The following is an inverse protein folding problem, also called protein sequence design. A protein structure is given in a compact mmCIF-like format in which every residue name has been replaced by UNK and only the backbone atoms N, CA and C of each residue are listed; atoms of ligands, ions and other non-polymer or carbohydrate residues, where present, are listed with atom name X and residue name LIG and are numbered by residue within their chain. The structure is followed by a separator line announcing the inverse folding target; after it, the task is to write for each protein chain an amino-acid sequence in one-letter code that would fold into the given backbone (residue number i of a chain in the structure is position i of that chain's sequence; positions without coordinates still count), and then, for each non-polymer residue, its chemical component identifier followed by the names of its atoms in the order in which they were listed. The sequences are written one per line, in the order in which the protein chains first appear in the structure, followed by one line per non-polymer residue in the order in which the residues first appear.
data_IF_873961721286
#
_entry.id   IF_873961721286
#
_cell.length_a   1.000
_cell.length_b   1.000
_cell.length_c   1.000
_cell.angle_alpha   90.00
_cell.angle_beta   90.00
_cell.angle_gamma   90.00
#
_symmetry.space_group_name_H-M   'P 1'
#
loop_
_entity.id
_entity.type
_entity.pdbx_description
1 polymer ?
#
# COMPACT_ATOMS: atom_id res chain seq x y z
N UNK A 1 -25.97 17.03 2.02
CA UNK A 1 -24.89 17.31 1.16
C UNK A 1 -23.58 16.61 0.67
N UNK A 2 -24.05 14.97 1.01
CA UNK A 2 -23.16 14.06 0.98
C UNK A 2 -22.85 13.31 0.21
N UNK A 3 -23.24 13.10 -1.15
CA UNK A 3 -23.54 12.36 -2.08
C UNK A 3 -22.77 12.85 -3.05
N UNK A 4 -21.92 14.16 -3.15
CA UNK A 4 -21.27 14.29 -4.44
C UNK A 4 -19.90 14.09 -3.94
N UNK A 5 -19.37 13.43 -2.77
CA UNK A 5 -17.74 12.88 -2.82
C UNK A 5 -18.08 11.66 -2.90
N UNK A 6 -18.89 10.77 -2.24
CA UNK A 6 -19.61 9.21 -3.39
C UNK A 6 -19.27 9.11 -4.53
N UNK A 7 -19.85 9.92 -5.33
CA UNK A 7 -20.09 9.59 -6.74
C UNK A 7 -19.15 10.29 -7.88
N UNK A 8 -17.98 10.90 -7.44
CA UNK A 8 -16.95 11.27 -7.47
C UNK A 8 -15.74 9.91 -7.88
N UNK A 9 -15.91 9.29 -6.35
CA UNK A 9 -15.10 8.38 -5.99
C UNK A 9 -15.30 6.68 -7.11
N UNK A 10 -15.97 7.19 -7.93
CA UNK A 10 -16.20 5.65 -8.63
C UNK A 10 -15.32 5.62 -10.20
N UNK A 11 -14.82 6.91 -10.49
CA UNK A 11 -14.22 7.23 -11.84
C UNK A 11 -12.83 7.16 -11.24
N UNK A 12 -11.98 7.36 -10.66
CA UNK A 12 -10.94 7.28 -9.59
C UNK A 12 -10.27 5.74 -9.32
N UNK A 13 -11.13 4.96 -8.42
CA UNK A 13 -10.51 3.93 -8.17
C UNK A 13 -9.53 2.88 -9.16
N UNK A 14 -10.53 2.95 -10.37
CA UNK A 14 -9.98 1.96 -11.41
C UNK A 14 -8.45 2.54 -11.82
N UNK A 15 -8.38 3.99 -12.12
CA UNK A 15 -6.96 4.45 -12.30
C UNK A 15 -6.49 4.07 -11.46
N UNK A 16 -6.50 4.41 -10.06
CA UNK A 16 -5.47 3.85 -8.89
C UNK A 16 -5.28 2.28 -9.03
N UNK A 17 -6.27 1.89 -8.74
CA UNK A 17 -5.98 0.40 -8.96
C UNK A 17 -5.63 -0.08 -9.96
N UNK A 18 -5.22 0.64 -11.48
CA UNK A 18 -5.01 0.17 -12.65
C UNK A 18 -2.88 0.50 -12.41
N UNK A 19 -3.39 1.50 -11.72
CA UNK A 19 -1.57 2.15 -11.23
C UNK A 19 -0.83 1.00 -10.32
N UNK A 20 -1.36 1.04 -9.52
CA UNK A 20 -1.11 0.18 -8.50
C UNK A 20 -0.58 -1.60 -8.85
N UNK A 21 -1.29 -2.00 -10.09
CA UNK A 21 -1.25 -3.34 -10.69
C UNK A 21 -0.09 -2.93 -12.00
N UNK A 22 0.00 -1.87 -12.33
CA UNK A 22 1.14 -1.48 -13.41
C UNK A 22 2.27 -1.59 -12.47
N UNK A 23 2.36 -1.03 -11.20
CA UNK A 23 3.53 -1.02 -10.13
C UNK A 23 4.40 -1.97 -9.97
N UNK A 24 3.07 -3.10 -9.47
CA UNK A 24 3.25 -4.71 -9.55
C UNK A 24 3.84 -5.10 -10.77
N UNK A 25 3.43 -4.86 -12.04
CA UNK A 25 4.08 -5.21 -13.30
C UNK A 25 5.74 -4.94 -13.58
N UNK A 26 5.65 -3.50 -12.74
CA UNK A 26 7.25 -3.55 -13.25
C UNK A 26 8.49 -3.86 -11.97
N UNK A 27 7.57 -4.11 -10.69
CA UNK A 27 8.39 -4.90 -10.02
C UNK A 27 8.53 -5.97 -9.99
N UNK A 28 7.64 -7.09 -10.83
CA UNK A 28 7.81 -8.38 -11.37
C UNK A 28 8.62 -8.63 -12.63
N UNK A 29 9.10 -7.41 -13.31
CA UNK A 29 9.77 -7.26 -14.50
C UNK A 29 11.56 -6.73 -14.03
N UNK A 30 11.62 -6.56 -12.70
CA UNK A 30 13.05 -5.87 -11.97
C UNK A 30 12.93 -4.70 -12.32
N UNK A 31 12.07 -3.88 -12.80
CA UNK A 31 11.90 -2.06 -13.08
C UNK A 31 11.18 -1.34 -11.46
N UNK A 32 12.68 -1.46 -10.77
CA UNK A 32 11.93 -1.09 -9.31
C UNK A 32 11.73 -0.10 -9.34
N UNK A 33 12.79 0.87 -9.52
CA UNK A 33 12.01 2.32 -9.44
C UNK A 33 11.32 2.67 -9.89
N UNK A 34 11.05 2.44 -11.44
CA UNK A 34 9.31 2.82 -11.62
C UNK A 34 8.18 2.13 -11.06
N UNK A 35 8.26 0.93 -10.42
CA UNK A 35 7.47 0.30 -9.13
C UNK A 35 7.54 1.35 -8.17
N UNK A 36 8.68 1.77 -7.50
CA UNK A 36 8.38 2.95 -6.71
C UNK A 36 7.64 4.19 -6.34
N UNK A 37 8.30 4.57 -7.92
CA UNK A 37 7.49 5.72 -7.85
C UNK A 37 5.93 5.65 -8.09
N UNK A 38 5.44 4.85 -8.61
CA UNK A 38 3.92 4.35 -9.09
C UNK A 38 3.47 4.56 -7.35
N UNK A 39 3.87 3.14 -6.88
CA UNK A 39 3.22 2.74 -5.33
C UNK A 39 3.19 4.18 -4.59
N UNK A 40 4.27 4.49 -4.28
CA UNK A 40 4.49 5.88 -3.77
C UNK A 40 2.91 7.39 -4.26
N UNK A 41 3.18 7.70 -5.52
CA UNK A 41 1.87 8.13 -6.19
C UNK A 41 0.59 7.76 -5.73
N UNK A 42 0.39 6.29 -5.61
CA UNK A 42 -0.94 5.76 -5.28
C UNK A 42 -0.98 5.70 -3.84
N UNK A 43 -0.28 5.74 -2.85
CA UNK A 43 -0.03 6.15 -1.70
C UNK A 43 -0.71 7.42 -0.91
N UNK A 44 -0.27 8.59 -1.52
CA UNK A 44 -0.13 10.11 -1.33
C UNK A 44 -1.36 10.16 -1.53
N UNK A 45 -1.96 9.55 -2.69
CA UNK A 45 -3.35 9.82 -3.53
C UNK A 45 -4.34 9.18 -2.70
N UNK A 46 -4.24 7.71 -2.38
CA UNK A 46 -5.15 7.26 -1.22
C UNK A 46 -5.47 8.00 0.09
N UNK A 47 -4.21 7.81 0.68
CA UNK A 47 -3.87 8.82 1.61
C UNK A 47 -4.83 10.31 1.72
N UNK A 48 -4.42 11.11 1.09
CA UNK A 48 -5.11 12.43 0.94
C UNK A 48 -6.94 12.23 0.81
N UNK A 49 -7.04 10.93 -0.36
CA UNK A 49 -8.61 10.96 -0.33
C UNK A 49 -9.94 10.14 0.54
N UNK A 50 -9.14 8.70 1.31
CA UNK A 50 -9.59 7.85 1.66
C UNK A 50 -9.21 7.48 3.57
N UNK A 51 -7.57 8.50 3.77
CA UNK A 51 -7.45 7.82 4.83
C UNK A 51 -6.14 7.15 5.07
N UNK A 52 -5.17 7.60 5.94
CA UNK A 52 -3.77 6.57 6.12
C UNK A 52 -4.37 5.09 6.34
N UNK A 53 -5.43 4.72 7.24
CA UNK A 53 -5.63 3.55 7.58
C UNK A 53 -6.77 2.83 6.69
N UNK A 54 -7.00 3.09 5.35
CA UNK A 54 -7.89 2.79 4.83
C UNK A 54 -6.81 1.78 3.99
N UNK A 55 -7.82 0.21 3.82
CA UNK A 55 -7.14 -1.13 3.15
C UNK A 55 -6.26 -0.86 2.07
N UNK A 56 -7.09 -0.28 0.89
CA UNK A 56 -5.87 0.53 -0.15
C UNK A 56 -4.53 1.11 -0.19
N UNK A 57 -5.08 1.73 1.26
CA UNK A 57 -3.81 2.21 1.48
C UNK A 57 -2.76 1.82 2.15
N UNK A 58 -2.76 0.37 2.95
CA UNK A 58 -2.16 -0.16 3.37
C UNK A 58 -1.58 -1.46 2.55
N UNK A 59 -2.45 -1.73 1.90
CA UNK A 59 -1.81 -2.71 0.79
C UNK A 59 -1.39 -1.95 -0.14
N UNK A 60 -1.25 -0.92 -0.73
CA UNK A 60 -0.01 -0.06 -0.80
C UNK A 60 1.06 0.01 -0.41
N UNK A 61 0.98 0.74 0.80
CA UNK A 61 2.09 0.86 1.59
C UNK A 61 3.00 -0.98 1.51
N UNK A 62 2.53 -1.71 1.77
CA UNK A 62 2.88 -3.30 1.85
C UNK A 62 3.61 -3.61 0.33
N UNK A 63 3.24 -3.12 -0.62
CA UNK A 63 4.11 -3.46 -1.74
C UNK A 63 4.49 -2.38 -2.18
N UNK A 64 4.79 -1.24 -1.61
CA UNK A 64 6.56 -0.59 -1.60
C UNK A 64 7.38 -1.17 -0.89
N UNK A 65 6.87 -1.81 0.38
CA UNK A 65 7.86 -2.52 1.35
C UNK A 65 8.66 -3.24 0.29
N UNK A 66 7.75 -4.05 -0.35
CA UNK A 66 8.01 -5.30 -0.82
C UNK A 66 9.12 -4.87 -1.95
N UNK A 67 8.83 -3.66 -2.42
CA UNK A 67 9.66 -3.00 -3.67
C UNK A 67 10.93 -3.01 -3.02
N UNK A 68 10.83 -2.19 -1.95
CA UNK A 68 12.02 -1.68 -0.91
C UNK A 68 13.50 -3.41 -0.80
N UNK A 69 12.37 -3.99 -0.32
CA UNK A 69 12.95 -5.62 0.05
C UNK A 69 14.04 -5.94 -1.60
N UNK A 70 13.43 -5.77 -2.57
CA UNK A 70 13.84 -6.25 -4.65
C UNK A 70 14.93 -5.15 -4.28
N UNK A 71 14.71 -4.14 -4.36
CA UNK A 71 15.86 -3.16 -3.91
C UNK A 71 17.32 -3.34 -2.81
N UNK A 72 17.41 -3.93 -2.44
CA UNK A 72 17.83 -4.61 -0.87
C UNK A 72 17.99 -3.19 -0.07
N UNK A 73 16.79 -2.85 0.20
CA UNK A 73 16.59 -1.42 0.86
C UNK A 73 15.49 -1.92 2.11
N UNK A 74 16.25 -2.52 3.48
CA UNK A 74 15.98 -3.67 3.95
C UNK A 74 15.52 -2.82 5.04
N UNK A 75 15.97 -1.20 5.85
CA UNK A 75 15.20 -0.74 6.73
C UNK A 75 14.07 0.25 6.79
N UNK A 76 14.32 0.53 4.73
CA UNK A 76 13.00 1.52 4.68
C UNK A 76 11.61 0.61 4.54
N UNK A 77 11.95 -0.95 3.97
CA UNK A 77 10.91 -2.12 4.16
C UNK A 77 10.12 -2.14 5.19
N UNK A 78 11.04 -2.51 6.12
CA UNK A 78 10.95 -3.03 7.90
C UNK A 78 9.92 -1.54 8.06
N UNK A 79 10.51 -0.72 8.31
CA UNK A 79 9.58 0.54 8.48
C UNK A 79 8.67 0.82 8.12
N UNK A 80 8.17 0.34 6.95
CA UNK A 80 7.03 0.73 6.83
C UNK A 80 5.91 -0.56 6.74
N UNK A 81 6.35 -2.06 6.91
CA UNK A 81 5.76 -3.00 6.92
C UNK A 81 5.46 -2.77 9.14
N UNK A 82 6.43 -1.59 9.49
CA UNK A 82 5.47 -1.50 10.92
C UNK A 82 4.83 -0.90 11.00
N UNK A 83 4.44 0.18 10.21
CA UNK A 83 3.48 1.21 9.83
C UNK A 83 2.11 0.41 9.35
N UNK A 84 2.13 -0.05 8.67
CA UNK A 84 1.19 -1.08 8.16
C UNK A 84 0.58 -2.08 9.22
N UNK A 85 1.57 -2.70 9.97
CA UNK A 85 0.78 -4.08 10.91
C UNK A 85 0.29 -3.12 12.11
N UNK A 86 0.75 -1.56 12.48
CA UNK A 86 0.54 -0.81 13.96
C UNK A 86 -0.94 -0.37 13.67
N UNK A 87 -0.95 0.00 12.07
CA UNK A 87 -2.40 0.84 11.79
C UNK A 87 -3.41 -0.64 11.88
N UNK A 88 -2.96 -1.27 10.92
CA UNK A 88 -4.15 -2.29 10.77
C UNK A 88 -4.14 -3.41 11.78
N UNK A 89 -3.60 -3.89 13.29
CA UNK A 89 -4.14 -3.76 14.51
C UNK A 89 -4.61 -3.10 15.08
N UNK A 90 -4.28 -1.58 15.64
CA UNK A 90 -4.87 -0.56 15.70
C UNK A 90 -6.52 -0.53 15.04
N UNK A 91 -6.82 -0.78 13.98
CA UNK A 91 -8.63 -0.94 13.22
C UNK A 91 -9.02 -1.74 13.25
N UNK A 92 -8.26 -2.90 12.60
CA UNK A 92 -9.00 -3.94 12.38
C UNK A 92 -9.10 -5.44 13.25
N UNK A 93 -7.67 -5.00 14.57
CA UNK A 93 -7.38 -5.69 15.44
C UNK A 93 -6.42 -6.72 15.03
N UNK A 94 -6.05 -7.55 16.28
CA UNK A 94 -4.63 -8.36 16.15
C UNK A 94 -5.03 -9.31 14.76
N UNK A 95 -6.30 -10.42 14.95
CA UNK A 95 -6.46 -11.25 14.39
C UNK A 95 -6.84 -11.49 13.11
N UNK A 96 -7.04 -9.90 11.97
CA UNK A 96 -7.63 -9.47 10.98
C UNK A 96 -6.50 -10.08 10.03
N UNK A 97 -6.83 -10.49 8.79
CA UNK A 97 -6.25 -11.12 8.04
C UNK A 97 -4.69 -10.28 7.33
N UNK A 98 -5.42 -8.74 7.13
CA UNK A 98 -4.19 -7.91 6.99
C UNK A 98 -3.00 -7.62 8.09
N UNK A 99 -3.25 -7.51 9.00
CA UNK A 99 -2.33 -7.42 10.48
C UNK A 99 -1.76 -8.64 10.27
N UNK A 100 -2.31 -9.92 9.77
CA UNK A 100 -1.68 -11.24 9.97
C UNK A 100 -0.45 -11.02 8.71
N UNK A 101 -0.85 -10.86 7.51
CA UNK A 101 -0.33 -10.48 6.35
C UNK A 101 1.13 -9.75 6.68
N UNK A 102 0.79 -8.18 7.34
CA UNK A 102 1.78 -7.22 7.51
C UNK A 102 2.77 -8.02 8.66
N UNK A 103 2.28 -8.84 9.57
CA UNK A 103 3.25 -9.46 10.66
C UNK A 103 4.17 -10.82 9.90
N UNK A 104 3.42 -11.09 8.82
CA UNK A 104 4.47 -12.36 8.01
C UNK A 104 5.31 -11.74 7.39
N UNK A 105 5.02 -10.43 6.91
CA UNK A 105 5.95 -10.07 5.79
C UNK A 105 7.30 -9.29 6.71
N UNK A 106 6.76 -8.81 8.02
CA UNK A 106 7.89 -8.52 9.04
C UNK A 106 9.03 -9.77 9.99
N UNK A 107 7.97 -10.87 9.37
CA UNK A 107 9.38 -12.06 9.83
C UNK A 107 10.11 -12.42 8.66
N UNK A 108 10.04 -12.15 7.40
CA UNK A 108 10.63 -12.56 6.27
C UNK A 108 11.57 -11.13 5.80
N UNK A 109 12.12 -10.61 6.53
CA UNK A 109 12.74 -9.24 6.19
C UNK A 109 13.96 -9.79 7.17
#
# INVERSE_FOLDING_TARGET
METSKTKLCEAYPDTLTSMANLASTYRNQGRWEEAEQLFVQVIETCKTKLGEDYPDTLTSMANLASTYRNQGRWEEAEQLEVQVMETSKTKLGEDHPDTLTSMANLAFT
#
